data_IF_007243238127
#
_entry.id   IF_007243238127
#
_cell.length_a   1.000
_cell.length_b   1.000
_cell.length_c   1.000
_cell.angle_alpha   90.00
_cell.angle_beta   90.00
_cell.angle_gamma   90.00
#
_symmetry.space_group_name_H-M   'P 1'
#
loop_
_entity.id
_entity.type
_entity.pdbx_description
1 polymer ?
#
# COMPACT_ATOMS: atom_id res chain seq x y z
N UNK A 1 -63.08 -14.29 -155.39
CA UNK A 1 -64.02 -13.54 -155.36
C UNK A 1 -64.51 -13.42 -153.86
N UNK A 2 -63.61 -12.91 -153.05
CA UNK A 2 -63.66 -11.66 -152.48
C UNK A 2 -65.05 -11.17 -151.20
N UNK A 3 -65.28 -11.73 -150.08
CA UNK A 3 -65.84 -11.40 -149.11
C UNK A 3 -66.14 -12.65 -147.61
N UNK A 4 -64.25 -12.99 -147.93
CA UNK A 4 -63.32 -13.09 -147.32
C UNK A 4 -63.46 -12.42 -145.55
N UNK A 5 -63.42 -13.26 -144.86
CA UNK A 5 -62.67 -13.18 -143.13
C UNK A 5 -62.64 -12.31 -142.56
N UNK A 6 -64.46 -11.57 -142.77
CA UNK A 6 -64.62 -10.86 -141.65
C UNK A 6 -65.73 -10.91 -140.60
N UNK A 7 -66.10 -12.07 -140.68
CA UNK A 7 -67.80 -12.68 -140.19
C UNK A 7 -67.95 -13.84 -139.20
N UNK A 8 -66.19 -14.46 -138.74
CA UNK A 8 -66.32 -15.76 -137.91
C UNK A 8 -65.19 -15.38 -136.95
N UNK A 9 -64.39 -14.00 -136.81
CA UNK A 9 -63.40 -14.40 -136.23
C UNK A 9 -63.80 -12.91 -134.61
N UNK A 10 -64.66 -12.26 -135.11
CA UNK A 10 -65.28 -11.29 -134.28
C UNK A 10 -65.82 -11.54 -133.05
N UNK A 11 -67.35 -12.05 -133.29
CA UNK A 11 -67.95 -12.57 -131.92
C UNK A 11 -67.55 -13.64 -130.81
N UNK A 12 -66.04 -14.49 -131.42
CA UNK A 12 -65.81 -15.67 -130.25
C UNK A 12 -64.64 -15.33 -129.61
N UNK A 13 -64.32 -14.17 -129.87
CA UNK A 13 -62.78 -13.42 -129.24
C UNK A 13 -63.09 -12.93 -128.14
N UNK A 14 -64.30 -12.10 -128.01
CA UNK A 14 -64.38 -10.94 -126.98
C UNK A 14 -64.77 -11.50 -125.52
N UNK A 15 -65.99 -12.54 -125.51
CA UNK A 15 -66.34 -12.88 -124.41
C UNK A 15 -65.70 -14.20 -123.41
N UNK A 16 -64.80 -14.87 -124.15
CA UNK A 16 -64.10 -15.90 -123.70
C UNK A 16 -62.72 -15.19 -122.98
N UNK A 17 -61.80 -14.59 -123.52
CA UNK A 17 -60.34 -14.07 -123.36
C UNK A 17 -60.46 -13.51 -122.46
N UNK A 18 -61.42 -12.42 -121.97
CA UNK A 18 -61.73 -11.16 -120.60
C UNK A 18 -61.69 -11.72 -119.63
N UNK A 19 -62.88 -12.97 -119.10
CA UNK A 19 -62.75 -13.74 -117.82
C UNK A 19 -61.21 -14.44 -117.30
N UNK A 20 -61.23 -15.41 -118.53
CA UNK A 20 -59.87 -16.31 -118.17
C UNK A 20 -58.66 -15.43 -118.15
N UNK A 21 -58.38 -14.55 -118.65
CA UNK A 21 -56.87 -13.37 -118.30
C UNK A 21 -57.21 -12.52 -117.36
N UNK A 22 -58.52 -12.29 -116.72
CA UNK A 22 -58.60 -11.96 -115.40
C UNK A 22 -58.60 -12.64 -114.53
N UNK A 23 -58.71 -13.91 -114.67
CA UNK A 23 -58.40 -15.25 -113.18
C UNK A 23 -57.54 -14.95 -113.68
N UNK A 24 -56.62 -15.36 -114.83
CA UNK A 24 -55.29 -15.87 -115.10
C UNK A 24 -54.26 -14.80 -114.36
N UNK A 25 -54.59 -13.01 -114.13
CA UNK A 25 -53.63 -12.36 -113.61
C UNK A 25 -53.93 -12.32 -112.41
N UNK A 26 -55.43 -12.17 -112.10
CA UNK A 26 -55.47 -11.95 -110.68
C UNK A 26 -55.27 -13.25 -109.59
N UNK A 27 -54.84 -14.43 -110.05
CA UNK A 27 -54.91 -15.99 -109.48
C UNK A 27 -53.22 -15.74 -109.52
N UNK A 28 -52.23 -15.35 -110.44
CA UNK A 28 -50.97 -15.77 -110.57
C UNK A 28 -50.72 -14.22 -109.92
N UNK A 29 -51.13 -12.82 -109.76
CA UNK A 29 -50.91 -11.89 -109.04
C UNK A 29 -51.46 -12.40 -107.54
N UNK A 30 -52.15 -12.40 -107.35
CA UNK A 30 -52.80 -13.14 -106.24
C UNK A 30 -51.48 -13.85 -105.38
N UNK A 31 -51.69 -14.87 -105.43
CA UNK A 31 -50.87 -15.99 -105.26
C UNK A 31 -49.15 -15.51 -105.41
N UNK A 32 -49.02 -14.95 -106.63
CA UNK A 32 -47.17 -14.93 -106.22
C UNK A 32 -47.37 -13.44 -105.42
N UNK A 33 -47.84 -12.78 -105.52
CA UNK A 33 -48.21 -11.38 -104.25
C UNK A 33 -48.28 -11.90 -102.76
N UNK A 34 -49.47 -12.80 -102.61
CA UNK A 34 -49.64 -13.01 -101.68
C UNK A 34 -48.36 -13.98 -100.85
N UNK A 35 -48.17 -15.37 -101.63
CA UNK A 35 -46.95 -15.91 -101.05
C UNK A 35 -45.66 -15.54 -100.80
N UNK A 36 -45.14 -14.45 -101.92
CA UNK A 36 -43.79 -13.76 -101.72
C UNK A 36 -44.08 -13.03 -100.85
N UNK A 37 -44.74 -12.19 -100.84
CA UNK A 37 -44.86 -11.12 -99.37
C UNK A 37 -45.40 -11.41 -97.96
N UNK A 38 -46.17 -12.80 -98.02
CA UNK A 38 -46.27 -13.25 -96.92
C UNK A 38 -45.21 -14.09 -96.38
N UNK A 39 -44.87 -15.26 -97.19
CA UNK A 39 -44.05 -16.05 -96.40
C UNK A 39 -42.52 -15.03 -96.38
N UNK A 40 -42.50 -13.96 -97.27
CA UNK A 40 -41.15 -13.10 -97.09
C UNK A 40 -41.38 -12.14 -95.69
N UNK A 41 -42.15 -11.70 -95.96
CA UNK A 41 -42.38 -10.84 -94.91
C UNK A 41 -42.79 -11.55 -93.54
N UNK A 42 -43.58 -12.47 -93.52
CA UNK A 42 -43.63 -13.56 -92.30
C UNK A 42 -42.34 -13.79 -92.10
N UNK A 43 -41.68 -14.82 -92.75
CA UNK A 43 -40.58 -15.41 -92.18
C UNK A 43 -39.74 -14.60 -91.89
N UNK A 44 -39.22 -13.28 -93.10
CA UNK A 44 -38.14 -12.40 -92.25
C UNK A 44 -38.50 -11.64 -91.41
N UNK A 45 -39.51 -11.19 -91.45
CA UNK A 45 -39.87 -10.38 -90.05
C UNK A 45 -39.73 -11.39 -88.59
N UNK A 46 -40.58 -12.39 -88.83
CA UNK A 46 -40.59 -13.39 -87.57
C UNK A 46 -39.22 -13.84 -87.28
N UNK A 47 -38.67 -14.27 -88.23
CA UNK A 47 -37.17 -15.07 -87.79
C UNK A 47 -36.19 -13.61 -87.32
N UNK A 48 -36.13 -12.89 -87.86
CA UNK A 48 -35.34 -11.62 -88.04
C UNK A 48 -35.40 -10.62 -86.36
N UNK A 49 -37.13 -10.29 -86.12
CA UNK A 49 -37.36 -10.18 -85.31
C UNK A 49 -37.14 -11.04 -83.96
N UNK A 50 -37.58 -11.86 -84.20
CA UNK A 50 -37.63 -13.37 -83.08
C UNK A 50 -36.23 -13.16 -82.59
N UNK A 51 -35.63 -13.67 -83.89
CA UNK A 51 -33.59 -14.00 -83.74
C UNK A 51 -33.30 -13.08 -82.60
N UNK A 52 -33.23 -11.71 -83.61
CA UNK A 52 -32.44 -10.70 -83.01
C UNK A 52 -32.90 -9.98 -81.69
N UNK A 53 -34.31 -9.70 -81.30
CA UNK A 53 -34.96 -9.27 -79.96
C UNK A 53 -34.46 -10.59 -78.88
N UNK A 54 -34.66 -11.88 -79.53
CA UNK A 54 -34.38 -13.09 -78.14
C UNK A 54 -32.92 -12.97 -78.13
N UNK A 55 -31.87 -12.96 -79.13
CA UNK A 55 -30.81 -12.89 -78.81
C UNK A 55 -30.42 -11.69 -77.88
N UNK A 56 -30.62 -10.53 -78.49
CA UNK A 56 -30.30 -9.38 -77.75
C UNK A 56 -30.67 -9.20 -77.03
N UNK A 57 -32.09 -9.48 -76.57
CA UNK A 57 -32.65 -9.21 -75.07
C UNK A 57 -32.35 -10.38 -74.35
N UNK A 58 -31.35 -11.59 -74.33
CA UNK A 58 -31.22 -12.91 -73.61
C UNK A 58 -29.56 -12.56 -73.93
N UNK A 59 -28.92 -12.41 -74.06
CA UNK A 59 -27.30 -11.82 -74.28
C UNK A 59 -27.54 -10.47 -73.17
N UNK A 60 -28.06 -9.56 -74.11
CA UNK A 60 -28.01 -7.84 -72.94
C UNK A 60 -28.28 -8.30 -71.18
N UNK A 61 -29.76 -8.46 -71.31
CA UNK A 61 -30.44 -8.86 -70.22
C UNK A 61 -29.73 -9.32 -69.15
N UNK A 62 -29.40 -11.15 -69.84
CA UNK A 62 -28.62 -11.60 -69.22
C UNK A 62 -27.08 -11.64 -68.87
N UNK A 63 -26.24 -10.91 -69.31
CA UNK A 63 -24.95 -11.02 -69.52
C UNK A 63 -24.87 -9.76 -68.46
N UNK A 64 -25.63 -8.34 -68.79
CA UNK A 64 -25.85 -6.82 -68.00
C UNK A 64 -26.37 -7.31 -66.60
N UNK A 65 -27.87 -7.95 -66.27
CA UNK A 65 -27.99 -8.56 -64.82
C UNK A 65 -26.91 -9.22 -64.46
N UNK A 66 -26.88 -10.50 -65.22
CA UNK A 66 -25.99 -11.19 -64.69
C UNK A 66 -24.32 -11.18 -64.08
N UNK A 67 -23.81 -10.04 -64.74
CA UNK A 67 -22.45 -9.69 -64.83
C UNK A 67 -22.58 -8.25 -63.51
N UNK A 68 -23.47 -7.53 -63.56
CA UNK A 68 -23.70 -6.05 -62.36
C UNK A 68 -24.36 -6.95 -61.63
N UNK A 69 -25.48 -7.53 -61.29
CA UNK A 69 -25.91 -8.04 -60.29
C UNK A 69 -24.78 -8.81 -59.37
N UNK A 70 -24.42 -9.81 -59.44
CA UNK A 70 -23.44 -10.69 -59.69
C UNK A 70 -22.18 -10.05 -58.96
N UNK A 71 -21.38 -8.96 -59.65
CA UNK A 71 -20.72 -8.45 -59.68
C UNK A 71 -20.74 -6.89 -58.27
N UNK A 72 -21.92 -6.11 -58.10
CA UNK A 72 -22.05 -5.69 -57.64
C UNK A 72 -22.39 -6.20 -55.99
N UNK A 73 -23.38 -7.03 -56.24
CA UNK A 73 -24.05 -7.52 -54.97
C UNK A 73 -22.82 -8.30 -54.06
N UNK A 74 -21.99 -9.24 -54.99
CA UNK A 74 -20.88 -10.20 -54.12
C UNK A 74 -19.67 -9.08 -53.87
N UNK A 75 -19.27 -7.92 -54.92
CA UNK A 75 -18.41 -6.94 -54.14
C UNK A 75 -18.97 -6.30 -52.84
N UNK A 76 -20.32 -5.68 -52.88
CA UNK A 76 -20.71 -4.80 -51.76
C UNK A 76 -20.72 -5.43 -50.47
N UNK A 77 -21.70 -6.85 -50.77
CA UNK A 77 -21.62 -7.89 -49.78
C UNK A 77 -20.48 -8.05 -49.17
N UNK A 78 -19.46 -9.08 -50.22
CA UNK A 78 -18.45 -9.69 -49.76
C UNK A 78 -17.83 -8.34 -48.83
N UNK A 79 -17.61 -7.20 -49.61
CA UNK A 79 -16.53 -6.23 -48.36
C UNK A 79 -17.29 -5.74 -47.41
N UNK A 80 -18.76 -4.76 -47.58
CA UNK A 80 -19.22 -4.96 -46.48
C UNK A 80 -19.75 -5.39 -45.22
N UNK A 81 -19.63 -6.54 -45.45
CA UNK A 81 -20.05 -7.87 -44.58
C UNK A 81 -18.36 -8.48 -44.17
N UNK A 82 -17.64 -8.49 -44.86
CA UNK A 82 -15.89 -9.09 -44.41
C UNK A 82 -15.25 -7.91 -43.84
N UNK A 83 -15.47 -6.50 -44.25
CA UNK A 83 -14.90 -6.07 -43.71
C UNK A 83 -15.37 -5.08 -42.08
N UNK A 84 -17.06 -5.09 -41.90
CA UNK A 84 -17.64 -4.65 -40.79
C UNK A 84 -17.63 -5.78 -39.63
N UNK A 85 -17.35 -6.55 -40.54
CA UNK A 85 -17.18 -7.86 -39.23
C UNK A 85 -16.02 -8.17 -39.12
N UNK A 86 -14.98 -8.00 -40.18
CA UNK A 86 -13.49 -8.38 -39.50
C UNK A 86 -13.38 -7.04 -38.66
N UNK A 87 -13.25 -6.08 -39.00
CA UNK A 87 -13.19 -4.75 -37.76
C UNK A 87 -13.89 -4.93 -36.76
N UNK A 88 -15.39 -5.10 -36.92
CA UNK A 88 -15.75 -5.35 -35.13
C UNK A 88 -15.41 -6.10 -34.33
N UNK A 89 -15.47 -7.53 -34.86
CA UNK A 89 -14.67 -8.81 -34.18
C UNK A 89 -13.28 -7.87 -34.05
N UNK A 90 -12.60 -7.93 -34.94
CA UNK A 90 -10.80 -7.85 -34.59
C UNK A 90 -10.97 -6.67 -33.35
N UNK A 91 -11.46 -5.36 -33.62
CA UNK A 91 -11.63 -3.92 -32.79
C UNK A 91 -11.66 -4.62 -31.50
N UNK A 92 -13.46 -5.20 -31.36
CA UNK A 92 -13.98 -5.82 -29.76
C UNK A 92 -13.28 -6.73 -29.58
N UNK A 93 -12.76 -7.65 -29.80
CA UNK A 93 -12.20 -8.96 -29.57
C UNK A 93 -10.57 -8.24 -28.92
N UNK A 94 -9.76 -7.56 -29.86
CA UNK A 94 -8.52 -6.93 -29.56
C UNK A 94 -8.07 -5.74 -28.10
N UNK A 95 -9.67 -4.98 -28.26
CA UNK A 95 -10.08 -4.11 -27.17
C UNK A 95 -10.42 -4.78 -25.99
N UNK A 96 -11.26 -5.56 -25.89
CA UNK A 96 -12.00 -6.22 -25.08
C UNK A 96 -10.46 -6.95 -24.26
N UNK A 97 -9.27 -8.02 -24.89
CA UNK A 97 -8.68 -8.72 -24.39
C UNK A 97 -7.34 -7.84 -23.99
N UNK A 98 -7.19 -7.07 -24.81
CA UNK A 98 -6.01 -6.30 -24.78
C UNK A 98 -6.46 -5.20 -23.27
N UNK A 99 -7.54 -4.60 -23.18
CA UNK A 99 -7.62 -3.72 -22.04
C UNK A 99 -7.93 -5.04 -20.99
N UNK A 100 -8.61 -6.09 -20.93
CA UNK A 100 -8.94 -6.77 -19.99
C UNK A 100 -7.95 -7.59 -19.69
N UNK A 101 -6.76 -8.34 -19.56
CA UNK A 101 -5.89 -8.64 -19.32
C UNK A 101 -4.73 -7.75 -19.48
N UNK A 102 -4.67 -6.75 -19.72
CA UNK A 102 -3.45 -5.92 -19.71
C UNK A 102 -3.75 -4.78 -18.09
N UNK A 103 -5.20 -4.48 -17.71
CA UNK A 103 -5.42 -3.79 -16.69
C UNK A 103 -5.60 -5.02 -15.58
N UNK A 104 -5.77 -6.15 -15.99
CA UNK A 104 -5.66 -7.01 -14.84
C UNK A 104 -4.58 -7.49 -14.51
N UNK A 105 -3.88 -8.02 -15.21
CA UNK A 105 -2.61 -8.30 -15.20
C UNK A 105 -1.89 -7.02 -14.43
N UNK A 106 -1.84 -6.07 -15.38
CA UNK A 106 -0.85 -4.68 -15.16
C UNK A 106 -1.33 -4.37 -13.25
N UNK A 107 -2.89 -4.55 -13.15
CA UNK A 107 -3.31 -3.86 -11.64
C UNK A 107 -2.89 -4.89 -10.45
N UNK A 108 -3.17 -6.48 -11.17
CA UNK A 108 -2.84 -7.21 -9.62
C UNK A 108 -1.27 -7.95 -9.54
N UNK A 109 -0.66 -7.71 -10.54
CA UNK A 109 0.93 -7.90 -10.75
C UNK A 109 1.59 -6.42 -9.96
N UNK A 110 1.31 -5.31 -10.40
CA UNK A 110 1.96 -3.85 -9.97
C UNK A 110 1.31 -4.35 -8.78
N UNK A 111 -0.02 -4.06 -8.18
CA UNK A 111 -0.55 -4.11 -6.58
C UNK A 111 0.34 -5.10 -6.00
N UNK A 112 -0.12 -6.37 -6.36
CA UNK A 112 0.24 -7.57 -5.87
C UNK A 112 2.23 -7.15 -5.11
N UNK A 113 2.97 -7.24 -6.47
CA UNK A 113 4.23 -7.13 -6.24
C UNK A 113 4.74 -5.54 -5.35
N UNK A 114 4.09 -4.49 -5.83
CA UNK A 114 4.27 -3.25 -5.25
C UNK A 114 3.69 -3.22 -3.50
N UNK A 115 3.10 -3.74 -3.19
CA UNK A 115 2.08 -3.94 -1.82
C UNK A 115 3.20 -4.85 -0.82
N UNK A 116 3.33 -5.93 -1.86
CA UNK A 116 4.20 -7.11 -1.20
C UNK A 116 5.61 -6.75 -1.14
N UNK A 117 6.34 -6.34 -1.72
CA UNK A 117 7.80 -5.99 -2.05
C UNK A 117 7.91 -4.29 -1.04
N UNK A 118 7.14 -3.53 -1.03
CA UNK A 118 6.70 -2.05 -0.12
C UNK A 118 6.29 -2.60 1.13
N UNK A 119 5.38 -3.39 1.39
CA UNK A 119 5.21 -3.44 2.77
C UNK A 119 6.00 -4.13 3.51
N UNK A 120 6.75 -5.11 2.79
CA UNK A 120 7.64 -6.75 3.28
C UNK A 120 9.39 -5.50 3.82
N UNK A 121 9.83 -4.62 2.36
CA UNK A 121 10.24 -3.88 2.49
C UNK A 121 10.45 -3.27 3.57
N UNK A 122 9.30 -2.37 3.73
CA UNK A 122 9.48 -0.99 4.74
C UNK A 122 9.37 -1.80 5.88
N UNK A 123 8.37 -2.04 5.84
CA UNK A 123 8.18 -2.78 7.67
C UNK A 123 9.57 -3.69 8.00
N UNK A 124 9.83 -4.42 7.89
CA UNK A 124 11.44 -4.71 7.74
C UNK A 124 12.36 -4.25 7.79
N UNK A 125 12.79 -3.31 7.00
CA UNK A 125 13.82 -2.36 7.19
C UNK A 125 13.44 -1.51 8.04
N UNK A 126 12.16 -0.87 8.43
CA UNK A 126 12.04 0.29 8.93
C UNK A 126 11.94 -0.30 10.82
N UNK A 127 11.31 -1.21 10.33
CA UNK A 127 11.34 -1.84 12.13
C UNK A 127 12.69 -2.53 12.55
N UNK A 128 13.70 -3.05 11.60
CA UNK A 128 14.58 -3.37 12.06
C UNK A 128 15.53 -2.51 12.57
N UNK A 129 15.54 -0.94 11.62
CA UNK A 129 16.31 0.00 11.94
C UNK A 129 15.68 0.92 13.20
N UNK A 130 14.64 1.21 13.19
CA UNK A 130 13.92 1.88 14.23
C UNK A 130 14.26 1.23 15.98
N UNK A 131 13.81 -0.31 15.67
CA UNK A 131 13.99 -0.65 16.64
C UNK A 131 15.13 -0.97 17.30
N UNK A 132 16.32 -1.15 16.13
CA UNK A 132 17.97 -1.41 16.50
C UNK A 132 18.41 0.20 17.26
N UNK A 133 18.46 1.17 16.48
CA UNK A 133 18.43 2.82 16.60
C UNK A 133 17.71 2.84 18.27
N UNK A 134 16.67 2.71 17.96
CA UNK A 134 15.65 3.17 19.28
C UNK A 134 16.33 2.68 20.47
N UNK A 135 16.83 1.17 20.71
CA UNK A 135 17.11 0.36 21.28
C UNK A 135 18.08 0.53 21.65
N UNK A 136 19.27 1.09 21.13
CA UNK A 136 20.83 1.07 21.27
C UNK A 136 20.66 2.48 21.80
N UNK A 137 20.26 3.72 21.35
CA UNK A 137 20.02 5.08 21.56
C UNK A 137 19.42 5.21 23.53
N UNK A 138 18.34 4.69 23.42
CA UNK A 138 17.71 4.14 24.99
C UNK A 138 18.44 3.71 26.10
N UNK A 139 18.96 2.15 25.71
CA UNK A 139 20.06 2.37 26.56
C UNK A 139 21.15 2.65 26.85
N UNK A 140 21.70 3.00 25.59
CA UNK A 140 22.87 4.57 25.96
C UNK A 140 22.16 5.34 26.65
N UNK A 141 21.50 5.94 26.91
CA UNK A 141 20.82 7.17 27.32
C UNK A 141 20.59 6.62 29.30
N UNK A 142 19.86 5.42 29.08
CA UNK A 142 19.37 4.91 30.06
C UNK A 142 20.68 4.55 31.46
N UNK A 143 22.00 3.94 30.74
CA UNK A 143 23.01 3.27 31.25
C UNK A 143 23.86 5.09 31.27
N UNK A 144 23.53 5.78 31.07
CA UNK A 144 24.50 7.39 31.38
C UNK A 144 23.89 7.98 32.14
N UNK A 145 22.20 7.96 32.07
CA UNK A 145 20.81 8.29 33.70
C UNK A 145 22.00 7.51 35.06
N UNK A 146 21.56 6.33 34.77
CA UNK A 146 22.13 5.30 35.76
C UNK A 146 23.65 5.50 36.23
N UNK A 147 24.94 5.61 35.56
CA UNK A 147 25.83 6.25 35.66
C UNK A 147 26.01 7.74 36.21
N UNK A 148 25.15 8.74 36.05
CA UNK A 148 24.97 9.98 37.03
C UNK A 148 24.89 9.87 38.08
N UNK A 149 23.15 9.00 38.24
CA UNK A 149 23.06 9.22 39.88
C UNK A 149 23.66 8.58 40.46
N UNK A 150 23.92 7.09 40.14
CA UNK A 150 25.26 6.27 40.92
C UNK A 150 26.44 7.42 41.61
N UNK A 151 26.88 8.37 40.74
CA UNK A 151 28.11 9.34 40.69
C UNK A 151 27.72 10.12 41.88
N UNK A 152 26.85 10.96 41.54
CA UNK A 152 25.72 12.02 42.27
C UNK A 152 25.67 11.44 43.24
N UNK A 153 24.44 9.90 43.56
CA UNK A 153 24.15 9.78 44.76
C UNK A 153 25.44 9.17 45.69
N UNK A 154 26.76 8.63 45.48
CA UNK A 154 27.79 8.04 46.10
C UNK A 154 28.06 8.89 46.58
N UNK A 155 28.97 10.12 45.72
CA UNK A 155 29.68 11.23 46.13
C UNK A 155 28.75 12.24 47.22
N UNK A 156 27.66 12.34 47.06
CA UNK A 156 26.64 13.63 47.81
C UNK A 156 26.41 12.17 48.85
N UNK A 157 25.92 11.28 48.99
CA UNK A 157 25.89 10.39 50.14
C UNK A 157 27.60 10.15 50.90
N UNK A 158 28.10 9.55 50.60
CA UNK A 158 29.57 9.51 50.80
C UNK A 158 29.92 11.13 51.88
N UNK A 159 29.79 12.32 50.98
CA UNK A 159 30.55 13.27 51.40
C UNK A 159 29.65 13.80 52.62
N UNK A 160 28.57 14.26 51.90
CA UNK A 160 27.26 14.73 53.38
C UNK A 160 27.16 13.51 53.94
N UNK A 161 26.91 12.11 54.24
CA UNK A 161 26.96 11.55 55.53
C UNK A 161 28.45 11.35 56.10
N UNK A 162 29.31 10.87 55.25
CA UNK A 162 30.50 11.10 56.11
C UNK A 162 30.58 12.40 57.02
N UNK A 163 31.26 13.06 56.04
CA UNK A 163 31.01 14.74 57.00
C UNK A 163 29.91 15.01 58.23
N UNK A 164 28.77 14.91 57.97
CA UNK A 164 27.52 15.11 58.80
C UNK A 164 27.88 13.92 59.77
N UNK A 165 27.55 12.33 59.38
CA UNK A 165 27.93 11.35 60.97
C UNK A 165 29.57 12.12 61.38
N UNK A 166 30.43 11.95 60.63
CA UNK A 166 31.49 11.96 61.40
C UNK A 166 32.01 13.13 61.90
N UNK A 167 31.72 14.44 61.89
CA UNK A 167 31.73 15.62 62.75
C UNK A 167 30.72 15.84 63.03
N UNK A 168 29.61 15.87 63.06
CA UNK A 168 28.80 15.86 64.54
C UNK A 168 28.52 14.53 64.95
N UNK A 169 28.95 13.23 65.03
CA UNK A 169 29.21 12.05 65.86
C UNK A 169 30.30 12.14 66.68
N UNK A 170 30.99 12.45 66.33
CA UNK A 170 32.08 12.60 66.94
C UNK A 170 32.49 14.01 67.50
N UNK A 171 32.17 15.11 66.90
CA UNK A 171 32.00 16.10 68.19
C UNK A 171 30.99 16.36 69.27
N UNK A 172 29.90 15.74 69.04
CA UNK A 172 28.95 15.21 69.56
C UNK A 172 28.93 14.12 70.60
N UNK A 173 29.82 13.25 70.31
CA UNK A 173 30.16 12.14 71.37
C UNK A 173 31.10 12.35 71.44
N UNK A 174 32.14 13.04 71.16
CA UNK A 174 34.09 13.51 72.07
C UNK A 174 33.32 14.41 72.94
N UNK A 175 32.40 15.95 72.48
CA UNK A 175 32.76 16.70 73.33
C UNK A 175 31.56 16.15 74.69
N UNK A 176 30.31 15.95 74.63
CA UNK A 176 29.58 15.68 75.42
C UNK A 176 29.68 14.32 76.28
N UNK A 177 30.16 13.42 75.93
CA UNK A 177 31.05 12.37 76.22
C UNK A 177 32.07 12.35 77.28
N UNK A 178 32.97 12.98 76.39
CA UNK A 178 33.96 13.37 77.58
C UNK A 178 33.83 14.45 78.32
N UNK A 179 33.30 15.39 77.85
CA UNK A 179 32.69 16.67 78.92
C UNK A 179 31.90 15.95 80.09
N UNK A 180 30.81 15.37 80.11
CA UNK A 180 29.99 14.95 80.93
C UNK A 180 30.38 13.43 81.69
N UNK A 181 31.32 12.95 81.02
CA UNK A 181 32.00 11.64 81.89
C UNK A 181 33.03 12.30 82.48
N UNK A 182 34.41 13.05 82.32
CA UNK A 182 35.44 13.25 82.87
C UNK A 182 34.66 14.61 84.08
N UNK A 183 33.52 15.65 83.22
CA UNK A 183 32.77 15.89 84.96
C UNK A 183 32.40 15.51 86.05
N UNK A 184 31.53 14.26 85.52
CA UNK A 184 30.83 13.56 86.45
C UNK A 184 31.70 13.05 87.17
N UNK A 185 32.49 12.14 86.59
CA UNK A 185 33.73 11.15 87.17
C UNK A 185 34.91 12.10 87.88
N UNK A 186 35.54 13.14 87.37
CA UNK A 186 36.26 14.13 88.08
C UNK A 186 35.55 14.68 89.19
N UNK A 187 34.19 15.00 89.23
CA UNK A 187 33.46 15.70 90.09
C UNK A 187 33.47 14.74 91.40
N UNK A 188 32.48 13.47 91.25
CA UNK A 188 31.91 12.20 91.85
C UNK A 188 33.33 11.91 92.12
N UNK A 189 34.34 11.50 91.76
CA UNK A 189 35.73 10.67 92.26
C UNK A 189 36.36 11.91 92.91
N UNK A 190 36.57 13.15 92.85
CA UNK A 190 37.06 13.63 93.38
C UNK A 190 36.62 13.99 94.44
N UNK A 191 35.34 14.43 94.70
CA UNK A 191 34.79 15.03 95.77
C UNK A 191 34.39 14.17 97.04
N UNK A 192 34.05 12.83 96.25
CA UNK A 192 33.19 11.38 97.37
C UNK A 192 34.87 10.95 97.62
N UNK A 193 35.67 10.64 96.90
CA UNK A 193 37.17 10.46 97.32
C UNK A 193 37.43 11.47 97.74
N UNK A 194 38.11 12.72 98.07
CA UNK A 194 38.78 14.03 98.72
C UNK A 194 37.91 13.85 99.93
N UNK A 195 36.63 13.72 100.26
CA UNK A 195 35.62 14.02 101.26
C UNK A 195 35.78 13.24 102.29
N UNK A 196 35.77 11.89 102.03
CA UNK A 196 35.51 10.45 102.34
C UNK A 196 37.26 10.40 103.00
N UNK A 197 38.15 10.10 102.01
CA UNK A 197 39.51 10.17 102.33
C UNK A 197 40.12 11.47 103.70
N UNK A 198 39.77 12.14 103.24
CA UNK A 198 40.11 13.55 104.33
C UNK A 198 39.49 13.27 105.14
N UNK A 199 38.38 13.57 105.19
CA UNK A 199 37.58 13.46 106.63
C UNK A 199 37.85 12.53 107.56
N UNK A 200 37.59 11.17 106.80
CA UNK A 200 38.01 9.71 107.53
C UNK A 200 39.42 10.15 108.11
N UNK A 201 40.19 10.31 107.40
CA UNK A 201 41.52 10.03 107.96
C UNK A 201 42.31 11.16 108.79
N UNK A 202 41.83 12.34 108.54
CA UNK A 202 42.24 13.43 109.25
C UNK A 202 41.56 13.17 110.41
N UNK A 203 40.00 12.99 111.02
CA UNK A 203 39.32 12.53 111.93
C UNK A 203 39.90 11.49 112.75
N UNK A 204 40.14 10.47 111.70
CA UNK A 204 40.89 9.22 112.77
C UNK A 204 42.31 9.75 113.15
N UNK A 205 42.97 10.63 112.36
CA UNK A 205 44.40 10.71 112.42
C UNK A 205 44.61 11.80 113.62
N UNK A 206 43.46 12.43 113.52
CA UNK A 206 43.70 14.24 114.73
C UNK A 206 42.89 13.23 116.18
N UNK A 207 42.03 12.79 116.02
CA UNK A 207 41.50 12.40 117.27
C UNK A 207 42.54 11.12 118.10
N UNK A 208 42.96 10.51 117.05
CA UNK A 208 43.83 9.16 117.44
C UNK A 208 45.41 10.39 118.18
N UNK A 209 45.98 11.17 117.45
CA UNK A 209 47.21 12.04 117.60
C UNK A 209 46.84 13.05 119.35
N UNK A 210 45.78 13.56 118.63
CA UNK A 210 45.54 14.22 120.17
C UNK A 210 44.92 13.44 121.15
N UNK A 211 44.49 12.74 121.49
CA UNK A 211 43.82 11.67 122.63
C UNK A 211 45.07 11.14 123.12
N UNK A 212 46.32 10.78 122.48
CA UNK A 212 47.50 10.07 122.87
C UNK A 212 48.37 11.60 123.23
N UNK A 213 48.66 12.71 122.71
CA UNK A 213 49.06 13.59 122.92
C UNK A 213 48.59 14.10 124.52
N UNK A 214 47.81 13.93 124.44
CA UNK A 214 46.93 14.99 125.77
C UNK A 214 46.97 13.86 126.35
N UNK A 215 46.62 12.42 126.59
CA UNK A 215 47.23 11.87 127.38
C UNK A 215 48.81 11.84 127.96
N UNK A 216 49.65 11.85 127.10
CA UNK A 216 50.77 11.82 127.01
C UNK A 216 51.16 13.21 128.39
N UNK A 217 50.44 14.28 127.94
CA UNK A 217 50.90 15.81 128.26
C UNK A 217 50.05 16.19 129.60
N UNK A 218 49.00 15.37 129.95
CA UNK A 218 48.58 14.86 131.02
C UNK A 218 49.15 14.16 132.28
N UNK A 219 49.80 13.35 131.93
CA UNK A 219 50.75 12.27 132.69
C UNK A 219 52.21 13.00 132.97
N UNK A 220 52.43 14.19 131.93
CA UNK A 220 53.79 15.24 132.15
C UNK A 220 53.28 16.19 133.26
N UNK A 221 52.27 16.57 133.15
CA UNK A 221 51.82 17.81 134.04
C UNK A 221 51.21 16.94 135.88
N UNK A 222 50.60 15.70 136.16
CA UNK A 222 50.52 15.36 136.86
C UNK A 222 51.38 14.62 138.03
N UNK A 223 52.70 14.30 136.82
CA UNK A 223 54.17 13.69 137.75
C UNK A 223 54.78 15.12 137.70
N UNK A 224 54.85 16.49 137.54
CA UNK A 224 55.08 17.48 137.66
C UNK A 224 54.42 18.49 139.15
N UNK A 225 53.08 18.61 139.22
CA UNK A 225 51.96 18.91 140.03
C UNK A 225 52.62 18.22 141.54
N UNK A 226 52.55 16.55 141.24
CA UNK A 226 52.13 15.69 142.46
C UNK A 226 54.02 16.16 143.24
N UNK A 227 55.65 16.37 142.37
CA UNK A 227 56.70 16.90 142.70
C UNK A 227 56.57 18.50 143.65
N UNK A 228 55.59 19.19 143.60
CA UNK A 228 55.60 20.47 144.04
C UNK A 228 54.48 20.66 145.26
N UNK A 229 53.98 19.60 145.59
CA UNK A 229 52.87 19.72 146.56
C UNK A 229 53.60 19.01 148.00
N UNK A 230 54.90 18.09 147.39
CA UNK A 230 55.85 17.84 148.75
C UNK A 230 56.58 18.36 149.43
N UNK A 231 56.77 19.28 149.16
CA UNK A 231 57.75 20.35 149.81
C UNK A 231 56.50 21.80 150.68
N UNK A 232 55.78 21.62 150.53
CA UNK A 232 55.05 22.48 151.92
C UNK A 232 55.08 21.48 153.31
#
# INVERSE_FOLDING_TARGET
>A
MHRSIHTSIHPSIHPSIHPSIHTYIHTYIHTYIHTYIHTYIHTYIHTYIRTYVHTYIRTYVHTYIRTYVHTYIRTYVHTYIHTHTHTYIHTYIHTYIHTYIHTYIHTYIHTYIHTYIHTYIHTYIHTYIHTYIHTYIHTYIHTLHTYIHTYIHTYIHTYIHTYIHTYIHTYIHTYIHTYIHTYIHTYIHTYIHTYIHTYIHTYIHTCIHTYIHTYITYMHTCIHTTQNEHFK
#
